data_IF_071166395578
#
_entry.id   IF_071166395578
#
_cell.length_a   1.000
_cell.length_b   1.000
_cell.length_c   1.000
_cell.angle_alpha   90.00
_cell.angle_beta   90.00
_cell.angle_gamma   90.00
#
_symmetry.space_group_name_H-M   'P 1'
#
loop_
_entity.id
_entity.type
_entity.pdbx_description
1 polymer ?
#
# COMPACT_ATOMS: atom_id res chain seq x y z
N UNK A 1 9.32 16.58 -22.67
CA UNK A 1 10.35 15.98 -22.67
C UNK A 1 11.12 14.81 -23.13
N UNK A 2 11.23 14.00 -24.84
CA UNK A 2 10.92 13.20 -25.15
C UNK A 2 12.42 11.81 -24.70
N UNK A 3 13.48 12.54 -24.13
CA UNK A 3 13.93 11.59 -23.59
C UNK A 3 13.68 10.87 -22.33
N UNK A 4 12.53 11.20 -21.62
CA UNK A 4 11.82 10.34 -20.30
C UNK A 4 11.25 9.39 -21.25
N UNK A 5 11.04 8.33 -20.02
CA UNK A 5 10.71 7.19 -19.66
C UNK A 5 9.31 7.52 -18.38
N UNK A 6 8.48 7.76 -18.30
CA UNK A 6 7.28 7.93 -18.30
C UNK A 6 6.54 6.52 -17.62
N UNK A 7 6.66 5.83 -16.51
CA UNK A 7 6.07 5.03 -15.54
C UNK A 7 5.13 5.26 -14.54
N UNK A 8 3.81 5.05 -14.89
CA UNK A 8 3.15 4.90 -13.75
C UNK A 8 2.88 2.98 -12.82
N UNK A 9 2.36 3.71 -11.72
CA UNK A 9 2.19 2.81 -10.84
C UNK A 9 0.77 3.16 -10.02
N UNK A 10 -0.09 2.37 -10.07
CA UNK A 10 -1.58 2.62 -9.61
C UNK A 10 -1.77 1.39 -8.53
N UNK A 11 -2.06 2.43 -7.53
CA UNK A 11 -2.51 2.11 -6.33
C UNK A 11 -3.95 0.99 -6.46
N UNK A 12 -4.28 -0.21 -5.62
CA UNK A 12 -4.85 -0.86 -5.66
C UNK A 12 -6.52 -0.52 -5.44
N UNK A 13 -6.92 0.89 -4.80
CA UNK A 13 -8.36 1.51 -5.04
C UNK A 13 -8.19 2.42 -5.91
N UNK A 14 -7.27 2.57 -6.59
CA UNK A 14 -7.73 3.52 -8.28
C UNK A 14 -8.60 2.92 -9.18
N UNK A 15 -8.83 1.61 -8.88
CA UNK A 15 -9.54 0.75 -9.85
C UNK A 15 -11.05 0.11 -9.47
N UNK A 16 -11.31 0.60 -8.18
CA UNK A 16 -12.92 0.88 -8.27
C UNK A 16 -13.28 2.68 -7.55
N UNK A 17 -12.76 3.04 -7.52
CA UNK A 17 -12.62 4.51 -7.41
C UNK A 17 -13.08 5.55 -8.74
N UNK A 18 -11.95 5.61 -9.62
CA UNK A 18 -11.81 6.13 -10.96
C UNK A 18 -13.42 5.97 -11.42
N UNK A 19 -13.85 5.13 -11.79
CA UNK A 19 -15.19 4.83 -12.73
C UNK A 19 -16.08 6.08 -12.48
N UNK A 20 -16.24 6.71 -10.65
CA UNK A 20 -17.03 7.59 -10.26
C UNK A 20 -17.04 8.71 -11.14
N UNK A 21 -15.99 9.11 -11.02
CA UNK A 21 -15.85 10.68 -11.64
C UNK A 21 -16.15 10.19 -13.25
N UNK A 22 -16.72 9.61 -13.56
CA UNK A 22 -17.53 9.09 -15.44
C UNK A 22 -18.42 8.79 -15.17
N UNK A 23 -19.56 8.69 -14.29
CA UNK A 23 -20.59 8.66 -13.66
C UNK A 23 -21.17 7.06 -13.73
N UNK A 24 -20.14 6.50 -13.44
CA UNK A 24 -19.84 4.74 -13.34
C UNK A 24 -20.64 4.28 -11.78
N UNK A 25 -21.07 3.52 -11.47
CA UNK A 25 -21.78 3.58 -10.11
C UNK A 25 -20.24 2.90 -8.93
N UNK A 26 -20.41 3.26 -8.07
CA UNK A 26 -19.47 3.56 -6.79
C UNK A 26 -19.02 2.33 -6.71
N UNK A 27 -17.97 1.79 -6.62
CA UNK A 27 -16.78 0.63 -6.52
C UNK A 27 -16.69 -0.36 -7.68
N UNK A 28 -17.45 0.38 -8.90
CA UNK A 28 -17.21 0.06 -10.30
C UNK A 28 -15.66 -1.13 -10.60
N UNK A 29 -15.48 -1.90 -10.68
CA UNK A 29 -14.27 -2.30 -10.97
C UNK A 29 -13.64 -1.81 -12.41
N UNK A 30 -12.77 -0.76 -12.88
CA UNK A 30 -12.32 -0.46 -13.93
C UNK A 30 -10.82 -0.52 -14.13
N UNK A 31 -10.06 -1.56 -13.61
CA UNK A 31 -8.64 -2.06 -14.00
C UNK A 31 -8.03 -1.58 -15.49
N UNK A 32 -8.65 -2.27 -16.46
CA UNK A 32 -8.62 -2.41 -17.52
C UNK A 32 -8.72 -1.13 -18.76
N UNK A 33 -9.47 -0.04 -17.98
CA UNK A 33 -9.62 1.25 -18.68
C UNK A 33 -8.23 2.05 -18.11
N UNK A 34 -8.40 1.93 -16.85
CA UNK A 34 -7.52 2.47 -15.93
C UNK A 34 -5.57 2.07 -16.53
N UNK A 35 -5.64 0.95 -16.98
CA UNK A 35 -4.37 0.89 -17.49
C UNK A 35 -4.62 1.20 -19.18
N UNK A 36 -5.33 0.90 -19.83
CA UNK A 36 -5.91 2.30 -21.08
C UNK A 36 -5.89 3.49 -21.22
N UNK A 37 -6.43 4.17 -20.25
CA UNK A 37 -6.40 5.76 -20.44
C UNK A 37 -5.22 6.05 -19.80
N UNK A 38 -4.23 5.64 -18.94
CA UNK A 38 -2.43 5.80 -18.44
C UNK A 38 -1.91 5.47 -20.05
N UNK A 39 -1.88 4.67 -20.34
CA UNK A 39 -1.28 4.34 -21.80
C UNK A 39 -1.76 5.53 -22.37
N UNK A 40 -2.90 5.68 -23.21
CA UNK A 40 -3.43 7.14 -23.45
C UNK A 40 -2.77 8.22 -23.65
N UNK A 41 -3.04 8.74 -22.02
CA UNK A 41 -2.17 9.95 -21.82
C UNK A 41 -0.44 9.96 -21.89
N UNK A 42 0.04 8.72 -22.87
CA UNK A 42 1.50 8.89 -22.91
C UNK A 42 1.80 8.29 -22.44
N UNK A 43 1.61 7.50 -21.24
CA UNK A 43 2.53 6.42 -20.35
C UNK A 43 3.44 5.51 -21.31
N UNK A 44 4.78 5.32 -21.14
CA UNK A 44 5.46 4.34 -21.35
C UNK A 44 5.08 3.27 -20.84
N UNK A 45 5.26 2.92 -19.20
CA UNK A 45 4.94 1.92 -18.62
C UNK A 45 3.81 1.95 -17.81
N UNK A 46 2.97 1.13 -17.60
CA UNK A 46 2.21 0.96 -16.66
C UNK A 46 1.79 -0.24 -15.72
N UNK A 47 2.25 -0.29 -14.45
CA UNK A 47 2.44 -1.34 -13.37
C UNK A 47 1.30 -1.14 -12.30
N UNK A 48 1.28 -2.02 -11.97
CA UNK A 48 0.21 -2.86 -10.58
C UNK A 48 0.95 -2.60 -9.10
N UNK A 49 0.79 -1.73 -8.46
CA UNK A 49 1.25 -1.04 -6.95
C UNK A 49 1.05 -2.35 -6.18
N UNK A 50 0.20 -3.22 -6.38
CA UNK A 50 -0.50 -4.42 -6.06
C UNK A 50 0.86 -5.15 -5.62
N UNK A 51 1.72 -5.35 -6.64
CA UNK A 51 3.25 -5.90 -6.73
C UNK A 51 4.15 -5.50 -5.74
N UNK A 52 4.06 -4.41 -5.30
CA UNK A 52 4.52 -3.52 -4.51
C UNK A 52 3.92 -3.57 -2.51
N UNK A 53 2.75 -3.88 -3.22
CA UNK A 53 1.66 -4.83 -1.93
C UNK A 53 2.49 -5.71 -1.17
N UNK A 54 2.66 -6.84 -2.29
CA UNK A 54 3.33 -8.00 -1.74
C UNK A 54 4.60 -8.11 -1.04
N UNK A 55 5.46 -7.21 -1.73
CA UNK A 55 6.61 -7.20 -1.76
C UNK A 55 6.89 -6.55 -0.13
N UNK A 56 5.83 -5.56 0.41
CA UNK A 56 5.42 -4.60 1.66
C UNK A 56 5.39 -6.09 2.70
N UNK A 57 4.38 -6.79 2.09
CA UNK A 57 3.43 -8.62 3.08
C UNK A 57 5.08 -8.92 3.16
N UNK A 58 5.47 -9.44 2.43
CA UNK A 58 7.03 -10.33 2.19
C UNK A 58 7.90 -9.49 3.72
N UNK A 59 7.93 -8.61 3.56
CA UNK A 59 9.27 -7.98 5.16
C UNK A 59 8.33 -7.85 5.53
N UNK A 60 6.56 -7.77 6.13
CA UNK A 60 6.17 -7.35 6.92
C UNK A 60 5.52 -8.27 8.00
N UNK A 61 4.85 -9.25 6.84
CA UNK A 61 4.89 -10.78 8.05
C UNK A 61 6.35 -11.25 8.52
N UNK A 62 7.44 -11.36 7.73
CA UNK A 62 8.96 -11.70 8.00
C UNK A 62 9.45 -10.95 9.31
N UNK A 63 9.15 -9.28 9.36
CA UNK A 63 9.37 -9.03 10.70
C UNK A 63 8.17 -9.25 11.74
N UNK A 64 7.23 -9.34 11.67
CA UNK A 64 6.07 -10.05 12.37
C UNK A 64 6.43 -11.23 13.06
N UNK A 65 6.69 -12.24 12.32
CA UNK A 65 7.59 -13.60 12.23
C UNK A 65 8.21 -13.82 13.65
N UNK A 66 9.41 -12.78 13.15
CA UNK A 66 10.55 -12.64 13.51
C UNK A 66 10.21 -11.70 14.99
N UNK A 67 9.79 -10.83 15.51
CA UNK A 67 9.25 -10.14 16.79
C UNK A 67 8.37 -11.43 17.65
N UNK A 68 7.19 -12.07 16.82
CA UNK A 68 6.80 -13.48 18.02
C UNK A 68 7.79 -14.19 18.35
N UNK A 69 8.34 -14.88 17.07
CA UNK A 69 9.16 -16.16 17.28
C UNK A 69 10.47 -15.78 18.34
N UNK A 70 11.27 -14.89 18.16
CA UNK A 70 12.19 -15.00 18.19
C UNK A 70 12.29 -14.27 20.17
N UNK A 71 11.00 -13.71 20.54
CA UNK A 71 10.68 -13.45 21.85
C UNK A 71 11.84 -11.83 22.46
N UNK A 72 11.81 -11.30 21.36
CA UNK A 72 12.89 -9.82 21.92
C UNK A 72 12.56 -9.04 20.96
N UNK A 73 11.49 -9.11 20.18
CA UNK A 73 11.08 -7.62 19.43
C UNK A 73 9.39 -6.94 20.09
N UNK A 74 10.00 -5.86 19.75
CA UNK A 74 8.97 -4.79 20.31
C UNK A 74 7.66 -5.00 19.66
N UNK A 75 6.82 -5.09 20.47
CA UNK A 75 5.59 -5.57 20.30
C UNK A 75 4.44 -4.31 21.35
N UNK A 76 3.06 -4.26 20.70
CA UNK A 76 2.75 -4.52 19.06
C UNK A 76 3.41 -4.20 18.07
N UNK A 77 3.61 -4.73 16.80
CA UNK A 77 4.13 -4.32 16.06
C UNK A 77 2.70 -3.56 15.25
N UNK A 78 3.34 -2.39 14.58
CA UNK A 78 2.38 -1.58 14.02
C UNK A 78 2.60 -1.57 12.48
N UNK A 79 1.33 -1.48 11.72
CA UNK A 79 1.74 -1.25 9.90
C UNK A 79 2.10 -0.13 10.23
N UNK A 80 3.26 0.34 8.79
CA UNK A 80 3.96 1.04 8.52
C UNK A 80 3.55 1.93 6.64
N UNK A 81 2.19 1.42 6.08
CA UNK A 81 2.01 1.67 4.78
C UNK A 81 1.39 2.86 4.63
N UNK A 82 0.44 3.13 5.70
CA UNK A 82 -0.09 4.40 5.32
C UNK A 82 0.88 5.78 6.53
N UNK A 83 0.80 6.82 5.57
CA UNK A 83 2.08 7.50 5.55
C UNK A 83 1.39 8.47 6.52
N UNK A 84 0.39 8.67 6.75
CA UNK A 84 -0.42 9.81 7.70
C UNK A 84 -0.20 9.53 9.27
N UNK A 85 -0.22 8.02 8.71
CA UNK A 85 -0.55 6.85 10.68
C UNK A 85 1.06 7.29 10.80
N UNK A 86 2.31 7.18 10.02
CA UNK A 86 3.55 6.89 10.28
C UNK A 86 3.62 8.56 10.69
N UNK A 87 3.20 9.88 10.19
CA UNK A 87 3.51 11.00 11.02
C UNK A 87 2.68 11.21 12.13
N UNK A 88 1.41 10.67 11.70
CA UNK A 88 0.71 10.95 13.41
C UNK A 88 1.83 9.67 14.39
N UNK A 89 2.34 8.91 14.77
CA UNK A 89 3.27 8.38 15.37
C UNK A 89 4.07 9.22 15.54
N UNK A 90 5.24 9.91 14.89
CA UNK A 90 6.01 10.74 14.64
C UNK A 90 5.65 11.72 15.64
N UNK A 91 4.73 12.24 15.26
CA UNK A 91 4.63 14.03 15.98
C UNK A 91 3.77 13.67 17.38
N UNK A 92 3.09 12.45 17.84
CA UNK A 92 1.89 12.33 19.01
C UNK A 92 2.40 11.54 19.82
N UNK A 93 3.02 10.36 19.07
CA UNK A 93 3.12 9.25 20.18
C UNK A 93 4.99 8.65 19.70
N UNK A 94 5.76 9.15 19.67
CA UNK A 94 7.34 9.37 18.91
C UNK A 94 7.63 7.94 19.83
N UNK A 95 7.43 7.34 21.13
CA UNK A 95 7.59 6.07 21.71
C UNK A 95 7.34 5.24 21.13
N UNK A 96 6.49 4.89 20.40
CA UNK A 96 6.15 4.20 19.46
C UNK A 96 6.87 3.72 18.10
N UNK A 97 7.88 4.78 17.76
CA UNK A 97 7.89 4.64 16.11
C UNK A 97 9.13 3.29 16.13
N UNK A 98 9.74 2.73 16.96
CA UNK A 98 10.14 1.48 16.88
C UNK A 98 9.23 0.30 16.97
N UNK A 99 8.07 0.46 17.28
CA UNK A 99 6.72 -0.23 17.16
C UNK A 99 6.23 -0.36 15.80
N UNK A 100 6.43 0.87 14.65
CA UNK A 100 6.46 0.79 13.58
C UNK A 100 6.85 -0.49 12.57
N UNK A 101 6.00 -0.72 11.86
CA UNK A 101 7.37 -1.99 10.97
C UNK A 101 8.14 -1.17 10.09
N UNK A 102 9.35 -1.59 9.97
CA UNK A 102 10.32 -1.33 9.09
C UNK A 102 10.51 -1.59 7.70
N UNK A 103 9.11 -2.02 7.30
CA UNK A 103 8.76 -2.18 6.01
C UNK A 103 8.73 -1.07 5.01
N UNK A 104 8.82 -0.47 3.63
CA UNK A 104 8.37 0.49 3.13
C UNK A 104 6.73 0.35 2.75
N UNK A 105 6.07 1.33 2.51
CA UNK A 105 4.81 1.25 1.79
C UNK A 105 4.75 0.56 0.71
N UNK A 106 3.72 0.24 -0.06
CA UNK A 106 3.70 -0.61 -1.45
C UNK A 106 4.38 0.16 -2.92
N UNK A 107 3.76 2.07 -2.64
CA UNK A 107 4.98 2.88 -3.17
C UNK A 107 6.14 3.03 -3.05
N UNK A 108 6.75 3.07 -2.46
CA UNK A 108 7.92 3.43 -1.85
C UNK A 108 8.88 1.62 -1.66
N UNK A 109 8.02 0.51 -2.06
CA UNK A 109 9.02 -0.88 -2.38
C UNK A 109 9.06 -0.75 -3.47
N UNK A 110 8.28 -0.18 -4.50
CA UNK A 110 8.22 -0.47 -6.32
C UNK A 110 8.82 0.64 -6.57
N UNK A 111 8.87 2.01 -6.12
CA UNK A 111 9.92 2.88 -6.60
C UNK A 111 11.13 2.66 -6.84
N UNK A 112 11.85 1.99 -5.83
CA UNK A 112 13.03 1.84 -6.00
C UNK A 112 13.01 0.54 -6.55
N UNK A 113 12.21 -0.69 -6.85
CA UNK A 113 12.11 -1.84 -7.36
C UNK A 113 12.22 -1.30 -9.17
N UNK A 114 11.39 -0.50 -9.42
CA UNK A 114 11.32 0.48 -10.77
C UNK A 114 12.19 1.03 -11.46
N UNK A 115 13.06 1.31 -10.35
CA UNK A 115 14.14 2.20 -11.05
C UNK A 115 15.82 1.17 -10.59
N UNK A 116 15.41 -0.21 -9.86
CA UNK A 116 16.30 -0.81 -10.14
C UNK A 116 16.49 -1.85 -10.57
N UNK A 117 15.59 -2.96 -10.42
CA UNK A 117 15.57 -4.33 -10.79
C UNK A 117 15.01 -4.07 -12.38
N UNK A 118 13.78 -3.08 -12.62
CA UNK A 118 13.57 -3.24 -13.85
C UNK A 118 13.85 -2.51 -14.79
N UNK A 119 14.33 -1.01 -14.21
CA UNK A 119 15.24 -0.60 -15.08
C UNK A 119 16.72 -1.25 -15.69
N UNK A 120 17.60 -2.19 -14.68
CA UNK A 120 18.50 -3.02 -15.54
C UNK A 120 17.47 -3.95 -15.99
N UNK A 121 16.61 -4.69 -16.16
CA UNK A 121 15.92 -5.79 -16.86
C UNK A 121 15.47 -5.06 -18.07
N UNK A 122 15.38 -4.03 -18.01
CA UNK A 122 14.96 -3.16 -19.36
C UNK A 122 15.88 -2.62 -20.19
N UNK A 123 16.91 -2.62 -19.70
CA UNK A 123 18.15 -1.68 -20.09
C UNK A 123 18.05 -0.58 -20.13
N UNK A 124 17.33 0.11 -19.47
CA UNK A 124 17.35 1.51 -18.90
C UNK A 124 17.96 2.12 -18.10
N UNK A 125 18.08 3.37 -18.35
CA UNK A 125 19.03 4.25 -17.66
C UNK A 125 18.29 5.31 -16.36
N UNK A 126 17.95 4.41 -15.68
CA UNK A 126 17.33 5.57 -14.40
C UNK A 126 17.10 6.45 -14.32
N UNK A 127 18.08 7.49 -14.91
CA UNK A 127 17.87 9.12 -14.74
C UNK A 127 16.86 9.32 -15.41
N UNK A 128 16.84 8.54 -16.93
CA UNK A 128 15.66 8.83 -17.70
C UNK A 128 14.38 8.20 -17.13
N UNK A 129 14.08 7.41 -16.34
CA UNK A 129 12.61 7.41 -15.70
C UNK A 129 12.23 8.19 -15.05
N UNK A 130 10.95 8.93 -15.13
CA UNK A 130 9.83 9.73 -14.47
C UNK A 130 8.88 8.57 -13.96
N UNK A 131 8.67 8.75 -12.68
CA UNK A 131 7.65 7.33 -11.82
C UNK A 131 6.79 8.20 -10.98
N UNK A 132 5.97 7.50 -11.49
CA UNK A 132 4.79 8.20 -11.48
C UNK A 132 3.32 7.39 -10.36
N UNK A 133 3.44 7.75 -9.08
CA UNK A 133 2.14 6.74 -8.39
C UNK A 133 0.52 7.61 -8.33
N UNK A 134 -0.07 7.08 -9.10
CA UNK A 134 -1.60 7.16 -8.73
C UNK A 134 -1.77 6.57 -7.54
N UNK A 135 -2.60 7.45 -6.53
CA UNK A 135 -3.16 6.87 -5.09
C UNK A 135 -4.30 7.69 -5.07
N UNK A 136 -5.27 7.17 -4.28
CA UNK A 136 -6.52 7.50 -3.84
C UNK A 136 -5.81 8.58 -2.79
N UNK A 137 -4.99 9.11 -2.12
CA UNK A 137 -4.48 9.68 -1.15
C UNK A 137 -3.54 10.77 -1.38
N UNK A 138 -3.38 11.74 -0.73
CA UNK A 138 -2.80 13.07 -0.18
C UNK A 138 -1.47 12.85 0.39
N UNK A 139 -1.75 12.47 1.20
CA UNK A 139 -0.19 12.07 2.05
C UNK A 139 0.98 11.23 1.32
N UNK A 140 0.69 10.10 0.74
CA UNK A 140 1.26 9.72 -0.37
C UNK A 140 1.85 10.92 -1.21
N UNK A 141 1.77 12.44 -1.60
CA UNK A 141 2.51 13.09 -1.96
C UNK A 141 3.73 13.59 -0.94
N UNK A 142 2.97 13.90 0.31
CA UNK A 142 4.38 14.09 1.61
C UNK A 142 5.50 12.95 1.61
N UNK A 143 4.81 11.59 1.53
CA UNK A 143 5.79 10.69 1.43
C UNK A 143 6.55 10.05 0.80
N UNK A 144 6.75 10.77 -0.51
CA UNK A 144 7.69 10.62 -1.52
C UNK A 144 8.81 12.21 -1.16
N UNK A 145 8.02 13.27 -0.52
CA UNK A 145 9.45 14.01 -0.27
C UNK A 145 10.08 13.94 0.50
N UNK A 146 9.84 13.26 1.46
CA UNK A 146 10.42 12.49 2.31
C UNK A 146 11.91 12.40 2.10
N UNK A 147 13.20 13.14 2.99
CA UNK A 147 14.95 12.95 2.27
C UNK A 147 15.23 11.56 2.19
N UNK A 148 14.78 10.67 3.64
CA UNK A 148 15.37 9.29 3.62
C UNK A 148 15.00 7.90 2.32
N UNK A 149 13.71 8.76 1.87
CA UNK A 149 13.00 7.77 0.59
C UNK A 149 14.35 7.89 -0.55
N UNK A 150 15.38 7.49 -0.31
CA UNK A 150 16.37 7.49 -1.70
C UNK A 150 16.56 6.94 -1.72
N UNK A 151 16.31 4.69 -1.81
CA UNK A 151 17.14 4.24 -1.51
C UNK A 151 17.30 4.02 -3.33
N UNK A 152 16.73 4.46 -4.20
CA UNK A 152 17.56 4.22 -5.24
C UNK A 152 18.65 5.05 -5.92
N UNK A 153 18.73 6.23 -5.56
CA UNK A 153 19.14 6.89 -5.22
C UNK A 153 21.11 6.37 -4.23
N UNK A 154 20.75 6.05 -3.51
CA UNK A 154 21.51 5.30 -2.24
C UNK A 154 22.20 4.16 -3.21
N UNK A 155 21.40 3.57 -4.46
CA UNK A 155 21.81 1.96 -4.85
C UNK A 155 22.77 2.18 -6.03
N UNK A 156 22.30 3.76 -6.60
CA UNK A 156 23.43 3.83 -7.82
C UNK A 156 24.43 5.37 -7.10
N UNK A 157 24.24 5.43 -5.56
CA UNK A 157 25.34 6.91 -5.32
C UNK A 157 25.10 7.86 -6.06
N UNK A 158 23.73 7.63 -6.39
CA UNK A 158 23.16 9.17 -7.50
C UNK A 158 22.30 10.22 -6.55
N UNK A 159 22.38 11.31 -6.11
CA UNK A 159 21.74 12.04 -5.89
C UNK A 159 20.23 12.34 -6.49
N UNK A 160 20.33 12.13 -7.90
CA UNK A 160 19.50 12.89 -8.92
C UNK A 160 18.48 11.67 -8.98
N UNK A 161 18.52 10.76 -8.10
CA UNK A 161 18.06 9.12 -8.62
C UNK A 161 16.60 9.98 -7.05
N UNK A 162 15.28 9.91 -7.18
CA UNK A 162 14.90 9.34 -6.13
C UNK A 162 13.79 8.66 -6.14
N UNK A 163 13.50 7.88 -5.53
CA UNK A 163 12.39 6.67 -5.47
C UNK A 163 11.21 6.71 -6.22
N UNK A 164 10.54 7.87 -6.22
CA UNK A 164 9.75 8.46 -6.82
C UNK A 164 9.74 9.91 -6.89
N UNK A 165 9.20 9.98 -8.49
CA UNK A 165 8.97 11.55 -8.93
C UNK A 165 7.98 12.20 -8.52
N UNK A 166 6.71 11.69 -8.66
CA UNK A 166 5.58 12.13 -8.65
C UNK A 166 4.68 11.36 -7.67
N UNK A 167 3.25 12.21 -7.65
CA UNK A 167 2.00 11.45 -6.95
C UNK A 167 0.98 11.98 -7.30
N UNK A 168 0.40 11.49 -8.19
CA UNK A 168 -1.26 12.61 -8.39
C UNK A 168 -2.54 11.72 -7.74
N UNK A 169 -3.31 12.37 -7.24
CA UNK A 169 -4.70 11.41 -6.65
C UNK A 169 -5.52 11.05 -7.88
N UNK A 170 -6.37 10.18 -7.53
CA UNK A 170 -7.66 9.52 -8.38
C UNK A 170 -8.18 11.22 -9.08
N UNK A 171 -8.72 11.42 -8.11
CA UNK A 171 -9.32 13.31 -8.90
C UNK A 171 -8.39 14.01 -9.95
N UNK A 172 -7.35 14.28 -9.80
CA UNK A 172 -6.14 14.91 -10.54
C UNK A 172 -6.14 14.05 -11.73
N UNK A 173 -5.90 12.50 -11.81
CA UNK A 173 -5.93 11.99 -12.63
C UNK A 173 -7.75 11.99 -13.62
N UNK A 174 -8.46 12.12 -13.40
CA UNK A 174 -10.01 12.21 -13.36
C UNK A 174 -10.15 13.49 -14.07
N UNK A 175 -9.49 14.72 -13.76
CA UNK A 175 -9.84 15.86 -14.57
C UNK A 175 -8.85 15.55 -15.63
N UNK A 176 -7.36 15.50 -15.73
CA UNK A 176 -6.75 15.29 -16.77
C UNK A 176 -7.55 14.89 -18.28
N UNK A 177 -7.71 13.56 -17.15
CA UNK A 177 -8.76 12.72 -18.34
C UNK A 177 -9.89 13.53 -19.30
N UNK A 178 -10.16 14.36 -18.44
CA UNK A 178 -11.58 15.55 -18.56
C UNK A 178 -10.91 16.21 -19.74
N UNK A 179 -10.18 16.57 -18.87
CA UNK A 179 -9.32 18.12 -19.88
C UNK A 179 -8.79 17.54 -21.34
N UNK A 180 -8.17 16.10 -21.56
CA UNK A 180 -8.10 15.46 -22.73
C UNK A 180 -9.06 15.11 -23.33
N UNK A 181 -10.11 15.10 -23.12
CA UNK A 181 -11.79 14.73 -23.78
C UNK A 181 -11.44 13.60 -23.96
N UNK A 182 -10.90 12.14 -23.43
CA UNK A 182 -11.17 11.15 -23.35
C UNK A 182 -12.24 10.57 -22.77
N UNK A 183 -12.77 9.87 -23.57
CA UNK A 183 -14.45 9.38 -23.20
C UNK A 183 -14.03 8.11 -23.06
N UNK A 184 -13.55 7.65 -20.95
CA UNK A 184 -13.19 6.99 -20.34
C UNK A 184 -14.31 5.47 -20.60
N UNK A 185 -16.10 6.03 -20.82
CA UNK A 185 -16.60 4.41 -20.85
C UNK A 185 -16.35 4.00 -21.98
N UNK A 186 -15.74 4.33 -22.96
CA UNK A 186 -15.88 3.79 -24.17
C UNK A 186 -14.62 2.84 -25.01
N UNK A 187 -13.32 3.27 -23.81
CA UNK A 187 -12.25 3.07 -23.89
C UNK A 187 -12.44 1.34 -23.74
N UNK A 188 -11.29 0.57 -24.86
CA UNK A 188 -11.09 -0.31 -24.94
C UNK A 188 -9.85 -1.19 -23.45
N UNK A 189 -10.40 -1.71 -22.61
CA UNK A 189 -9.33 -1.96 -21.39
C UNK A 189 -7.85 -2.83 -21.65
N UNK A 190 -6.57 -2.24 -21.34
CA UNK A 190 -5.63 -2.56 -21.44
C UNK A 190 -4.97 -3.43 -20.36
N UNK A 191 -3.96 -4.40 -20.88
CA UNK A 191 -3.40 -4.99 -19.39
C UNK A 191 -2.08 -4.24 -19.07
N UNK A 192 -1.79 -4.38 -17.56
CA UNK A 192 -0.22 -3.72 -17.21
C UNK A 192 0.62 -4.22 -18.21
N UNK A 193 1.90 -3.56 -17.93
CA UNK A 193 2.80 -3.67 -18.94
C UNK A 193 3.66 -5.21 -17.69
N UNK A 194 4.55 -5.91 -18.75
CA UNK A 194 5.02 -6.68 -17.95
C UNK A 194 6.15 -7.05 -16.82
N UNK A 195 7.04 -7.93 -16.16
CA UNK A 195 7.80 -7.34 -15.19
C UNK A 195 7.45 -6.93 -14.00
N UNK A 196 6.71 -6.02 -13.49
CA UNK A 196 5.74 -6.05 -12.26
C UNK A 196 4.63 -5.74 -12.76
N UNK A 197 3.82 -6.41 -13.58
CA UNK A 197 2.63 -6.58 -13.52
C UNK A 197 1.58 -6.78 -12.43
N UNK A 198 0.06 -7.10 -12.20
CA UNK A 198 -0.35 -7.38 -11.31
C UNK A 198 0.20 -8.67 -10.39
N UNK A 199 0.06 -8.09 -8.99
CA UNK A 199 0.38 -8.69 -7.74
C UNK A 199 -0.96 -10.19 -7.13
N UNK A 200 -0.67 -10.42 -6.03
CA UNK A 200 -1.31 -11.12 -5.52
C UNK A 200 -3.07 -10.48 -4.92
N UNK A 201 -4.16 -11.85 -4.53
CA UNK A 201 -4.95 -11.28 -3.85
C UNK A 201 -4.92 -10.47 -2.95
N UNK A 202 -3.95 -10.63 -2.57
CA UNK A 202 -3.22 -9.92 -1.13
C UNK A 202 -2.91 -8.68 -1.27
N UNK A 203 -2.06 -8.12 -2.31
CA UNK A 203 -2.05 -6.88 -2.87
C UNK A 203 -3.31 -5.92 -3.23
N UNK A 204 -3.92 -7.02 -3.67
CA UNK A 204 -5.63 -6.47 -4.24
C UNK A 204 -6.49 -5.53 -2.84
N UNK A 205 -6.66 -6.47 -1.98
CA UNK A 205 -7.27 -5.83 -0.71
C UNK A 205 -6.34 -5.03 -0.16
N UNK A 206 -5.21 -5.05 0.47
CA UNK A 206 -4.52 -3.34 0.59
C UNK A 206 -5.69 -2.15 0.95
N UNK A 207 -6.37 -1.85 -0.34
CA UNK A 207 -7.20 -0.70 -0.33
C UNK A 207 -8.56 -0.39 0.45
N UNK A 208 -8.72 -1.73 1.53
CA UNK A 208 -9.48 -1.40 2.42
C UNK A 208 -8.93 -2.21 3.55
N UNK A 209 -9.63 -1.18 5.26
CA UNK A 209 -9.41 -1.09 6.11
C UNK A 209 -9.07 -2.81 6.48
N UNK A 210 -8.36 -3.27 7.22
CA UNK A 210 -8.22 -4.80 7.83
C UNK A 210 -7.81 -5.89 6.37
N UNK A 211 -7.29 -5.28 5.30
CA UNK A 211 -6.65 -5.77 3.98
C UNK A 211 -5.50 -6.16 4.03
N UNK A 212 -4.65 -5.23 4.85
CA UNK A 212 -3.05 -5.35 5.06
C UNK A 212 -3.12 -6.66 6.44
N UNK A 213 -3.54 -6.33 7.29
CA UNK A 213 -4.09 -7.49 8.11
C UNK A 213 -3.84 -9.04 7.90
N UNK A 214 -4.82 -8.82 6.90
CA UNK A 214 -5.54 -9.81 6.44
C UNK A 214 -4.52 -10.78 5.74
N UNK A 215 -3.86 -10.14 4.77
CA UNK A 215 -2.48 -10.45 3.66
C UNK A 215 -1.29 -10.77 4.37
N UNK A 216 -1.03 -10.26 5.83
CA UNK A 216 0.43 -10.42 6.35
C UNK A 216 -0.53 -11.92 7.34
N UNK A 217 -1.41 -12.38 8.10
CA UNK A 217 -1.63 -12.84 8.53
C UNK A 217 -1.64 -14.40 7.73
N UNK A 218 -2.35 -14.16 6.55
CA UNK A 218 -2.11 -15.17 5.56
C UNK A 218 -0.77 -15.84 5.39
N UNK A 219 0.28 -14.72 4.71
CA UNK A 219 1.86 -14.83 4.46
C UNK A 219 2.86 -15.04 6.00
N UNK A 220 2.22 -14.43 7.23
CA UNK A 220 2.94 -15.20 8.70
C UNK A 220 2.23 -16.95 8.64
N UNK A 221 1.48 -17.46 8.40
CA UNK A 221 0.83 -18.33 8.60
C UNK A 221 1.84 -19.55 7.63
N UNK A 222 1.83 -19.28 6.29
CA UNK A 222 2.99 -19.82 5.68
C UNK A 222 4.55 -19.62 6.08
N UNK A 223 4.35 -18.82 6.64
CA UNK A 223 6.19 -18.85 6.82
C UNK A 223 6.55 -19.49 8.37
N UNK A 224 5.52 -19.71 9.48
CA UNK A 224 5.46 -20.26 10.62
C UNK A 224 5.17 -21.94 10.20
N UNK A 225 4.12 -22.03 8.93
CA UNK A 225 3.64 -23.58 9.12
C UNK A 225 4.32 -24.51 8.25
N UNK A 226 4.70 -23.52 7.01
CA UNK A 226 5.57 -23.92 5.87
C UNK A 226 3.96 -24.69 4.68
N UNK A 227 3.08 -24.46 5.79
CA UNK A 227 1.48 -24.58 4.55
C UNK A 227 0.80 -23.21 3.98
N UNK A 228 -0.17 -23.58 3.05
CA UNK A 228 -0.75 -22.76 2.64
C UNK A 228 -2.12 -22.85 3.81
N UNK A 229 -2.26 -21.32 3.90
CA UNK A 229 -3.33 -20.74 5.11
C UNK A 229 -5.04 -21.76 4.89
N UNK A 230 -5.36 -21.79 5.78
CA UNK A 230 -6.56 -22.35 5.75
C UNK A 230 -7.68 -21.43 5.26
N UNK A 231 -8.72 -21.65 4.21
CA UNK A 231 -9.87 -20.54 3.76
C UNK A 231 -10.62 -19.97 4.72
N UNK A 232 -10.34 -20.07 6.28
CA UNK A 232 -10.79 -19.24 6.93
C UNK A 232 -9.91 -17.50 7.22
N UNK A 233 -8.50 -18.31 6.82
CA UNK A 233 -7.79 -16.81 6.70
C UNK A 233 -8.15 -16.03 5.16
N UNK A 234 -8.33 -16.62 4.41
CA UNK A 234 -8.48 -15.25 3.47
C UNK A 234 -9.68 -14.78 3.94
N UNK A 235 -11.08 -14.90 5.13
CA UNK A 235 -12.31 -14.13 4.85
C UNK A 235 -11.75 -13.74 6.66
N UNK A 236 -11.42 -13.33 7.05
CA UNK A 236 -10.87 -13.01 9.05
C UNK A 236 -12.53 -11.97 8.91
N UNK A 237 -13.02 -12.59 9.66
CA UNK A 237 -14.45 -12.23 10.30
C UNK A 237 -14.58 -10.63 10.83
N UNK A 238 -13.17 -10.28 11.50
CA UNK A 238 -12.45 -9.10 12.18
C UNK A 238 -12.78 -7.93 11.07
N UNK A 239 -12.42 -8.29 9.52
CA UNK A 239 -12.68 -7.60 8.56
C UNK A 239 -13.52 -7.00 8.03
N UNK A 240 -14.86 -8.16 8.34
CA UNK A 240 -15.84 -7.87 7.67
C UNK A 240 -17.11 -6.89 8.17
N UNK A 241 -16.96 -5.94 9.24
CA UNK A 241 -17.53 -5.25 9.63
C UNK A 241 -16.73 -3.48 9.85
N UNK A 242 -17.80 -2.59 10.22
CA UNK A 242 -16.98 -1.06 9.76
C UNK A 242 -16.91 -0.37 11.44
N UNK A 243 -17.09 -1.04 12.36
CA UNK A 243 -16.52 -0.95 13.46
C UNK A 243 -14.97 -0.24 13.72
N UNK A 244 -14.45 0.94 14.60
CA UNK A 244 -13.48 2.06 14.61
C UNK A 244 -12.37 1.25 15.17
N UNK A 245 -12.54 0.11 15.68
CA UNK A 245 -10.81 -0.83 16.48
C UNK A 245 -12.45 -2.20 16.29
N UNK A 246 -11.38 -3.28 15.73
CA UNK A 246 -12.12 -4.72 15.23
C UNK A 246 -10.45 -5.48 16.03
N UNK A 247 -11.12 -6.09 16.67
CA UNK A 247 -10.00 -7.09 17.27
C UNK A 247 -10.42 -8.70 17.14
N UNK A 248 -9.35 -9.99 16.90
CA UNK A 248 -9.18 -10.86 16.93
C UNK A 248 -8.18 -11.28 17.18
N UNK A 249 -7.97 -12.73 17.97
CA UNK A 249 -7.10 -13.51 17.73
C UNK A 249 -7.22 -14.55 16.80
N UNK A 250 -5.88 -15.23 16.73
CA UNK A 250 -5.43 -15.46 15.71
C UNK A 250 -4.57 -16.99 16.23
N UNK A 251 -4.69 -18.23 15.69
CA UNK A 251 -3.71 -19.41 16.57
C UNK A 251 -3.34 -19.96 14.95
N UNK A 252 -1.15 -19.75 14.98
CA UNK A 252 -0.95 -20.35 13.66
C UNK A 252 0.47 -21.07 14.15
N UNK A 253 -0.10 -22.47 13.91
CA UNK A 253 0.73 -23.42 14.68
C UNK A 253 0.77 -23.23 16.12
N UNK A 254 2.03 -23.12 16.97
CA UNK A 254 1.74 -23.16 18.76
C UNK A 254 1.95 -21.48 18.95
N UNK A 255 1.82 -20.69 18.38
CA UNK A 255 1.55 -19.31 19.00
C UNK A 255 -0.10 -18.88 18.53
N UNK A 256 -0.41 -18.03 19.49
CA UNK A 256 -1.82 -16.94 19.65
C UNK A 256 -1.16 -15.90 19.01
N UNK A 257 -1.66 -15.05 17.62
CA UNK A 257 -1.28 -14.18 17.60
C UNK A 257 -2.72 -13.16 18.20
N UNK A 258 -2.76 -12.44 18.73
CA UNK A 258 -3.43 -10.96 19.55
C UNK A 258 -3.84 -9.73 18.70
N UNK A 259 -4.32 -9.77 17.02
CA UNK A 259 -4.07 -8.75 16.46
C UNK A 259 -5.95 -7.77 16.85
N UNK A 260 -5.17 -6.04 16.07
CA UNK A 260 -6.47 -5.71 16.06
C UNK A 260 -6.11 -4.49 14.73
N UNK A 261 -7.25 -4.12 14.41
CA UNK A 261 -7.57 -3.53 13.02
C UNK A 261 -8.30 -2.30 13.17
N UNK A 262 -7.66 -1.02 12.74
CA UNK A 262 -8.19 0.84 13.36
C UNK A 262 -7.97 1.27 12.08
N UNK A 263 -9.29 1.86 12.12
CA UNK A 263 -9.13 2.93 10.81
C UNK A 263 -9.88 4.20 11.73
N UNK A 264 -9.33 5.36 11.50
CA UNK A 264 -9.69 6.76 11.98
C UNK A 264 -8.69 6.82 13.16
N UNK A 265 -7.35 8.26 13.19
CA UNK A 265 -6.90 8.66 14.34
C UNK A 265 -7.30 8.72 15.78
N UNK A 266 -8.73 9.28 15.59
CA UNK A 266 -9.26 9.08 17.06
C UNK A 266 -9.54 7.50 17.34
N UNK A 267 -9.53 6.52 16.45
CA UNK A 267 -9.58 5.24 17.28
C UNK A 267 -8.41 4.43 17.76
N UNK A 268 -7.02 5.09 16.59
CA UNK A 268 -5.90 4.93 17.01
C UNK A 268 -5.48 5.31 18.20
N UNK A 269 -5.53 6.73 18.57
CA UNK A 269 -5.37 6.83 19.55
C UNK A 269 -6.34 6.58 21.02
N UNK A 270 -7.46 6.37 20.86
CA UNK A 270 -8.20 5.07 21.54
C UNK A 270 -6.94 3.68 22.22
N UNK A 271 -6.99 3.10 21.04
CA UNK A 271 -6.46 2.24 21.26
C UNK A 271 -5.04 2.01 21.79
N UNK A 272 -4.16 3.40 21.35
CA UNK A 272 -3.01 3.14 21.91
C UNK A 272 -3.08 3.27 23.40
N UNK A 273 -3.79 4.54 24.18
CA UNK A 273 -4.04 4.09 25.49
C UNK A 273 -4.94 3.41 26.24
N UNK A 274 -5.15 2.25 25.69
CA UNK A 274 -5.43 1.06 25.70
C UNK A 274 -4.60 -0.21 26.39
N UNK A 275 -3.54 -0.25 25.41
CA UNK A 275 -1.96 -0.47 24.93
C UNK A 275 -1.35 -0.17 26.16
N UNK A 276 -1.68 1.40 26.38
CA UNK A 276 -0.49 1.75 27.63
C UNK A 276 -0.74 1.77 29.19
N UNK A 277 -2.24 1.93 29.52
CA UNK A 277 -2.81 1.46 30.73
C UNK A 277 -2.49 -0.03 30.78
N UNK A 278 -2.28 -1.22 29.78
CA UNK A 278 -1.94 -2.24 30.18
C UNK A 278 -3.62 -3.31 30.00
N UNK A 279 -4.38 -2.15 29.85
CA UNK A 279 -5.71 -2.96 29.45
C UNK A 279 -5.94 -3.91 28.57
N UNK A 280 -5.11 -3.86 27.34
CA UNK A 280 -5.11 -4.80 25.89
C UNK A 280 -3.83 -4.82 25.67
N UNK A 281 -3.58 -6.28 25.56
CA UNK A 281 -2.51 -6.03 24.77
C UNK A 281 -2.15 -7.06 22.99
N UNK A 282 -1.80 -6.77 22.14
CA UNK A 282 -1.73 -7.12 20.79
C UNK A 282 -0.32 -7.42 20.34
N UNK A 283 -0.14 -8.43 19.86
CA UNK A 283 1.34 -8.72 18.73
C UNK A 283 1.37 -7.92 17.22
N UNK A 284 0.23 -7.61 16.79
CA UNK A 284 0.10 -7.05 15.34
C UNK A 284 -1.17 -5.91 15.10
N UNK A 285 -1.31 -4.50 14.88
CA UNK A 285 -1.97 -3.70 14.54
C UNK A 285 -2.11 -2.67 13.38
N UNK A 286 -3.10 -3.16 12.71
CA UNK A 286 -3.30 -2.44 11.11
C UNK A 286 -3.59 -0.89 12.11
N UNK A 287 -3.41 -0.22 11.46
CA UNK A 287 -4.00 1.17 11.13
C UNK A 287 -3.81 2.12 9.97
N UNK A 288 -5.61 2.50 9.64
CA UNK A 288 -5.48 3.51 8.42
C UNK A 288 -6.27 4.36 9.08
N UNK A 289 -5.75 5.86 8.67
CA UNK A 289 -6.43 6.98 8.83
C UNK A 289 -8.09 7.80 7.80
N UNK A 290 -7.95 6.50 7.41
CA UNK A 290 -9.11 6.63 6.44
C UNK A 290 -10.18 6.12 6.82
N UNK A 291 -11.58 6.49 6.98
CA UNK A 291 -12.44 5.58 7.47
C UNK A 291 -12.91 4.38 6.62
N UNK A 292 -12.67 3.04 6.68
CA UNK A 292 -12.79 2.01 5.77
C UNK A 292 -11.60 1.81 5.02
N UNK A 293 -10.52 2.60 4.86
CA UNK A 293 -8.91 2.29 4.35
C UNK A 293 -8.93 3.16 3.40
N UNK A 294 -7.96 2.82 2.42
CA UNK A 294 -7.62 3.63 0.90
C UNK A 294 -8.71 4.18 -0.23
N UNK A 295 -9.51 3.17 0.12
CA UNK A 295 -10.66 3.36 -0.59
C UNK A 295 -11.62 4.52 -0.89
N UNK A 296 -11.79 4.81 0.40
CA UNK A 296 -12.16 6.52 1.26
C UNK A 296 -11.29 7.40 1.91
N UNK A 297 -10.27 7.42 0.95
CA UNK A 297 -8.35 8.01 0.73
C UNK A 297 -8.98 9.47 0.83
N UNK A 298 -8.03 10.64 0.93
CA UNK A 298 -8.44 12.05 0.60
C UNK A 298 -8.05 12.66 -0.46
N UNK A 299 -7.75 11.10 -1.28
CA UNK A 299 -7.67 11.55 -2.70
C UNK A 299 -8.33 10.93 -3.96
N UNK A 300 -9.78 10.46 -3.34
CA UNK A 300 -10.50 9.97 -4.28
C UNK A 300 -11.30 10.58 -4.59
N UNK A 301 -12.50 10.02 -5.53
CA UNK A 301 -13.51 10.52 -6.38
C UNK A 301 -14.50 11.27 -4.82
#
# INVERSE_FOLDING_TARGET
DPDKIVIFQTSPSVRVSLGEAFGMEPGTYVEDKMAAVLKNLGADYVFDTTFGADLTITEEASELVQRITSGNGTLPQFTSCCPAWVEFVEIYYPELINNLSSSKSPILMQGPTIKTYFAKKAAIDPKKIVNVAVTPCTAKKYEITRAEKNDAGKYYNDENIRDMDYVITVRELSNWIKEDKIEFKALQGAEFDSLLSRGSGGGIIFGITGGVMESAIRTAYYYITKKNPPKDLYNLEAVGNMDGIREAQVTIGDYTINIAIVHGTANARKLIEKVKSGEKKYDFVEVMTCRGGCVSGGGTT
#
